data_IF_517368008607
#
_entry.id   IF_517368008607
#
_cell.length_a   1.000
_cell.length_b   1.000
_cell.length_c   1.000
_cell.angle_alpha   90.00
_cell.angle_beta   90.00
_cell.angle_gamma   90.00
#
_symmetry.space_group_name_H-M   'P 1'
#
loop_
_entity.id
_entity.type
_entity.pdbx_description
1 polymer ?
#
# COMPACT_ATOMS: atom_id res chain seq x y z
N UNK A 1 -37.37 4.60 -9.65
CA UNK A 1 -36.07 5.23 -9.28
C UNK A 1 -36.69 6.08 -8.13
N UNK A 2 -35.43 5.54 -6.76
CA UNK A 2 -35.40 6.34 -5.57
C UNK A 2 -34.52 7.46 -5.87
N UNK A 3 -35.08 8.86 -5.77
CA UNK A 3 -34.45 9.79 -5.74
C UNK A 3 -34.24 9.80 -4.01
N UNK A 4 -32.90 10.34 -3.36
CA UNK A 4 -32.23 10.52 -2.27
C UNK A 4 -32.37 12.20 -2.30
N UNK A 5 -32.94 12.81 -1.42
CA UNK A 5 -32.49 14.63 -0.97
C UNK A 5 -32.13 14.83 0.49
N UNK A 6 -30.72 15.30 0.51
CA UNK A 6 -30.87 15.60 1.81
C UNK A 6 -31.55 16.78 2.55
N UNK A 7 -31.35 16.97 3.83
CA UNK A 7 -31.89 18.00 4.63
C UNK A 7 -32.46 19.58 4.42
N UNK A 8 -31.86 20.05 3.51
CA UNK A 8 -32.35 20.85 2.54
C UNK A 8 -32.49 20.85 1.39
N UNK A 9 -33.29 19.58 0.86
CA UNK A 9 -34.27 19.00 -0.21
C UNK A 9 -33.38 19.47 -1.80
N UNK A 10 -31.55 19.05 -1.23
CA UNK A 10 -31.30 18.73 -2.36
C UNK A 10 -30.86 17.63 -2.89
N UNK A 11 -31.23 17.65 -4.17
CA UNK A 11 -30.91 15.99 -4.77
C UNK A 11 -30.01 15.02 -4.57
N UNK A 12 -29.41 14.29 -3.74
CA UNK A 12 -28.26 13.17 -3.95
C UNK A 12 -28.09 12.21 -4.99
N UNK A 13 -27.07 12.52 -5.75
CA UNK A 13 -27.16 11.22 -6.92
C UNK A 13 -26.03 10.43 -6.13
N UNK A 14 -26.70 9.52 -6.50
CA UNK A 14 -25.57 8.17 -5.33
C UNK A 14 -24.66 7.22 -6.34
N UNK A 15 -24.53 8.06 -7.63
CA UNK A 15 -23.35 7.80 -8.45
C UNK A 15 -22.73 9.43 -8.49
N UNK A 16 -22.11 10.45 -7.49
CA UNK A 16 -20.82 11.31 -7.77
C UNK A 16 -20.11 9.91 -7.85
N UNK A 17 -19.84 9.93 -9.38
CA UNK A 17 -18.32 9.35 -9.36
C UNK A 17 -17.16 9.81 -8.40
N UNK A 18 -17.29 9.45 -7.15
CA UNK A 18 -16.35 9.50 -6.42
C UNK A 18 -14.82 9.40 -7.48
N UNK A 19 -14.17 10.49 -7.41
CA UNK A 19 -13.06 10.53 -7.81
C UNK A 19 -12.19 10.12 -6.83
N UNK A 20 -12.29 8.76 -6.23
CA UNK A 20 -11.67 7.30 -5.86
C UNK A 20 -11.22 7.03 -6.93
N UNK A 21 -10.26 7.55 -8.19
CA UNK A 21 -9.00 6.90 -8.03
C UNK A 21 -8.76 6.11 -7.20
N UNK A 22 -8.75 4.96 -7.50
CA UNK A 22 -7.91 3.39 -6.42
C UNK A 22 -6.78 3.88 -6.15
N UNK A 23 -6.29 4.44 -5.07
CA UNK A 23 -4.88 5.00 -4.60
C UNK A 23 -4.28 4.05 -5.56
N UNK A 24 -3.88 5.44 -6.15
CA UNK A 24 -2.50 5.13 -7.56
C UNK A 24 -1.43 4.89 -6.38
N UNK A 25 -0.48 4.19 -6.35
CA UNK A 25 0.76 4.67 -5.63
C UNK A 25 1.62 5.53 -6.41
N UNK A 26 1.07 7.36 -6.46
CA UNK A 26 2.05 8.25 -6.11
C UNK A 26 2.71 8.13 -5.06
N UNK A 27 3.87 8.20 -4.48
CA UNK A 27 5.14 8.07 -3.89
C UNK A 27 4.30 9.95 -2.39
N UNK A 28 2.77 9.81 -2.61
CA UNK A 28 2.49 10.99 -2.00
C UNK A 28 2.82 10.74 0.05
N UNK A 29 3.00 9.85 0.45
CA UNK A 29 3.15 9.65 1.80
C UNK A 29 5.10 8.93 1.78
N UNK A 30 5.15 8.18 0.68
CA UNK A 30 6.78 8.00 0.98
C UNK A 30 7.65 7.21 0.09
N UNK A 31 8.86 6.43 0.40
CA UNK A 31 9.46 5.64 -0.47
C UNK A 31 10.29 5.47 0.43
N UNK A 32 10.59 3.85 0.62
CA UNK A 32 10.89 2.97 1.49
C UNK A 32 11.92 2.23 0.38
N UNK A 33 13.57 2.81 1.17
CA UNK A 33 14.30 2.00 0.36
C UNK A 33 15.23 0.61 0.69
N UNK A 34 15.16 -0.08 -0.16
CA UNK A 34 15.55 -1.77 0.25
C UNK A 34 17.19 -1.76 -0.18
N UNK A 35 17.81 -1.25 0.98
CA UNK A 35 19.29 -0.44 0.95
C UNK A 35 20.20 -1.78 0.90
N UNK A 36 19.54 -2.78 1.91
CA UNK A 36 20.27 -4.55 1.41
C UNK A 36 19.71 -5.52 1.04
N UNK A 37 20.03 -6.40 0.37
CA UNK A 37 19.46 -7.24 -0.19
C UNK A 37 19.69 -8.17 1.01
N UNK A 38 18.23 -9.23 0.48
CA UNK A 38 17.74 -10.04 1.27
C UNK A 38 17.27 -9.73 2.32
N UNK A 39 16.67 -8.61 2.76
CA UNK A 39 16.55 -7.85 4.18
C UNK A 39 15.23 -7.28 3.97
N UNK A 40 14.38 -7.29 5.31
CA UNK A 40 13.07 -6.79 5.19
C UNK A 40 13.03 -5.53 5.87
N UNK A 41 12.16 -4.94 4.69
CA UNK A 41 11.53 -3.30 5.63
C UNK A 41 10.45 -3.05 5.46
N UNK A 42 9.87 -2.87 7.15
CA UNK A 42 8.24 -1.89 6.71
C UNK A 42 7.89 -1.04 5.93
N UNK A 43 7.07 -1.28 5.47
CA UNK A 43 6.38 0.02 4.50
C UNK A 43 4.68 -0.24 4.91
N UNK A 44 4.41 1.00 5.49
CA UNK A 44 5.54 2.47 5.87
C UNK A 44 6.12 1.88 7.11
N UNK A 45 7.64 2.33 7.38
CA UNK A 45 8.28 2.37 8.62
C UNK A 45 7.76 2.46 9.70
N UNK A 46 6.55 3.40 9.61
CA UNK A 46 6.07 3.86 10.93
C UNK A 46 4.05 3.52 10.47
N UNK A 47 3.60 2.37 10.74
CA UNK A 47 2.21 1.96 10.95
C UNK A 47 1.30 3.21 11.28
N UNK A 48 0.03 3.50 10.22
CA UNK A 48 -0.95 3.89 10.84
C UNK A 48 -1.43 3.34 11.87
N UNK A 49 -2.03 4.41 12.81
CA UNK A 49 -3.12 3.98 14.34
C UNK A 49 -4.52 3.68 14.32
N UNK A 50 -4.38 3.55 12.72
CA UNK A 50 -6.22 3.97 12.63
C UNK A 50 -6.38 2.73 11.10
N UNK A 51 -7.08 2.01 10.99
CA UNK A 51 -7.37 0.86 9.77
C UNK A 51 -7.33 2.06 8.65
N UNK A 52 -6.61 0.85 7.78
CA UNK A 52 -5.81 1.76 6.42
C UNK A 52 -6.16 0.89 5.04
N UNK A 53 -6.46 1.83 3.72
CA UNK A 53 -5.38 1.13 3.02
C UNK A 53 -4.68 1.46 2.46
N UNK A 54 -3.32 0.53 2.61
CA UNK A 54 -2.13 0.43 1.57
C UNK A 54 -2.55 0.39 0.30
N UNK A 55 -1.40 1.37 -0.51
CA UNK A 55 -0.90 1.14 -1.79
C UNK A 55 0.30 1.02 -1.96
N UNK A 56 1.18 0.30 -2.58
CA UNK A 56 2.62 0.29 -3.00
C UNK A 56 2.76 -0.07 -4.45
N UNK A 57 4.07 0.78 -5.00
CA UNK A 57 4.13 0.90 -6.28
C UNK A 57 5.81 0.58 -6.06
N UNK A 58 6.50 -0.68 -7.13
CA UNK A 58 7.60 -0.88 -7.44
C UNK A 58 8.43 0.78 -8.04
N UNK A 59 9.15 1.23 -7.68
CA UNK A 59 9.67 2.34 -8.42
C UNK A 59 11.23 1.77 -9.06
N UNK A 60 12.16 1.59 -8.16
CA UNK A 60 13.56 0.91 -8.88
C UNK A 60 13.21 -0.78 -8.20
N UNK A 61 13.58 -1.34 -9.59
CA UNK A 61 13.66 -2.87 -9.19
C UNK A 61 14.45 -3.80 -9.89
N UNK A 62 15.60 -4.21 -9.87
CA UNK A 62 16.91 -4.34 -10.40
C UNK A 62 16.83 -6.34 -9.83
N UNK A 63 16.34 -6.02 -8.60
CA UNK A 63 16.01 -7.54 -8.24
C UNK A 63 14.58 -8.12 -7.85
N UNK A 64 14.93 -8.90 -7.58
CA UNK A 64 13.67 -9.85 -7.29
C UNK A 64 12.64 -9.52 -5.84
N UNK A 65 11.92 -8.30 -5.82
CA UNK A 65 11.16 -7.44 -4.74
C UNK A 65 9.74 -8.99 -4.85
N UNK A 66 9.62 -9.07 -2.62
CA UNK A 66 8.62 -9.75 -2.43
C UNK A 66 7.78 -8.89 -1.29
N UNK A 67 6.71 -9.42 -1.12
CA UNK A 67 6.13 -8.65 -0.23
C UNK A 67 5.49 -9.35 1.09
N UNK A 68 5.04 -9.41 2.52
CA UNK A 68 4.40 -10.44 3.26
C UNK A 68 4.30 -9.17 4.27
N UNK A 69 3.02 -10.44 5.20
CA UNK A 69 2.53 -9.24 6.34
C UNK A 69 3.96 -9.83 7.42
N UNK A 70 4.45 -10.27 7.40
CA UNK A 70 5.80 -10.44 8.49
C UNK A 70 6.98 -10.03 8.15
N UNK A 71 7.95 -9.28 8.79
CA UNK A 71 9.23 -9.04 8.62
C UNK A 71 10.35 -10.10 8.93
N UNK A 72 10.09 -11.28 10.24
CA UNK A 72 10.87 -12.20 10.13
C UNK A 72 11.32 -13.52 9.15
N UNK A 73 12.51 -13.22 8.65
CA UNK A 73 13.05 -14.72 8.17
C UNK A 73 13.88 -13.93 6.79
N UNK A 74 14.88 -14.44 6.12
CA UNK A 74 14.97 -14.14 4.73
C UNK A 74 14.25 -14.25 3.69
N UNK A 75 14.01 -12.62 2.65
CA UNK A 75 13.53 -12.77 1.86
C UNK A 75 14.01 -13.76 0.51
N UNK A 76 13.42 -15.53 1.15
CA UNK A 76 13.92 -16.85 0.49
C UNK A 76 13.07 -16.44 -0.74
N UNK A 77 13.67 -17.31 -1.82
CA UNK A 77 13.04 -17.35 -2.95
C UNK A 77 11.44 -18.45 -3.05
N UNK A 78 11.01 -18.51 -1.74
CA UNK A 78 9.76 -19.45 -1.06
C UNK A 78 9.36 -18.74 -0.14
N UNK A 79 9.93 -17.81 0.37
CA UNK A 79 9.21 -16.86 1.50
C UNK A 79 8.45 -15.52 1.14
N UNK A 80 7.46 -14.93 1.14
CA UNK A 80 6.93 -14.08 1.09
C UNK A 80 6.61 -14.03 -1.08
N UNK A 81 5.50 -13.10 -0.85
CA UNK A 81 4.86 -13.24 -2.39
C UNK A 81 5.35 -12.62 -3.17
N UNK A 82 5.45 -12.75 -4.43
CA UNK A 82 6.44 -12.39 -5.63
C UNK A 82 5.52 -10.53 -5.73
N UNK A 83 6.17 -9.20 -5.70
CA UNK A 83 5.57 -7.84 -5.50
C UNK A 83 5.46 -7.59 -6.62
N UNK A 84 3.78 -7.52 -7.23
CA UNK A 84 3.52 -6.88 -8.51
C UNK A 84 4.37 -5.35 -8.55
N UNK A 85 3.52 -4.95 -9.60
CA UNK A 85 3.86 -3.31 -10.13
C UNK A 85 3.36 -2.87 -9.16
N UNK A 86 1.77 -2.86 -8.49
CA UNK A 86 1.13 -2.26 -7.83
C UNK A 86 0.46 -3.12 -7.00
N UNK A 87 0.34 -3.02 -5.74
CA UNK A 87 -0.44 -3.68 -4.76
C UNK A 87 -1.14 -2.66 -3.52
N UNK A 88 -2.51 -3.46 -3.32
CA UNK A 88 -3.54 -2.50 -3.00
C UNK A 88 -3.92 -3.41 -1.60
N UNK A 89 -3.95 -3.43 -0.30
CA UNK A 89 -4.02 -4.15 0.83
C UNK A 89 -4.91 -3.38 1.61
N UNK A 90 -5.81 -3.99 2.22
CA UNK A 90 -6.60 -2.89 3.63
C UNK A 90 -5.94 -4.02 4.90
N UNK A 91 -5.20 -2.96 5.54
CA UNK A 91 -4.66 -3.29 6.87
C UNK A 91 -5.10 -2.75 8.53
N UNK A 92 -4.96 -3.83 9.31
CA UNK A 92 -5.97 -3.11 10.65
C UNK A 92 -4.46 -2.15 11.52
N UNK A 93 -5.13 -1.53 11.84
CA UNK A 93 -4.19 -0.60 13.24
C UNK A 93 -3.19 -1.28 13.27
N UNK A 94 -1.77 0.03 13.41
CA UNK A 94 -0.70 -0.45 13.96
C UNK A 94 -0.01 -1.78 13.40
N UNK A 95 -0.29 -2.45 12.11
CA UNK A 95 0.09 -3.35 11.20
C UNK A 95 0.40 -2.81 10.22
N UNK A 96 2.03 -3.47 9.46
CA UNK A 96 2.62 -2.62 8.21
C UNK A 96 2.91 -4.41 7.61
N UNK A 97 2.96 -3.97 6.06
CA UNK A 97 3.51 -4.51 5.16
C UNK A 97 5.54 -4.68 5.15
N UNK A 98 5.64 -5.84 4.59
CA UNK A 98 6.85 -5.88 4.37
C UNK A 98 7.21 -6.36 3.38
N UNK A 99 8.80 -5.38 3.05
CA UNK A 99 9.16 -5.44 1.28
C UNK A 99 10.44 -6.26 1.58
N UNK A 100 11.25 -6.97 0.72
CA UNK A 100 12.40 -7.05 0.44
C UNK A 100 12.80 -7.48 -0.92
N UNK A 101 14.13 -7.54 -1.35
CA UNK A 101 14.66 -7.53 -2.72
C UNK A 101 15.71 -8.36 -2.23
N UNK A 102 16.07 -9.39 -3.44
CA UNK A 102 17.26 -9.76 -3.97
C UNK A 102 18.53 -9.31 -4.21
N UNK A 103 18.26 -7.81 -4.27
CA UNK A 103 19.36 -6.93 -4.67
C UNK A 103 19.20 -5.81 -3.47
N UNK A 104 20.74 -4.67 -2.98
CA UNK A 104 20.44 -3.84 -2.85
C UNK A 104 19.95 -2.77 -3.64
N UNK A 105 19.70 -1.64 -3.30
CA UNK A 105 19.23 0.19 -4.10
C UNK A 105 17.32 -0.36 -5.11
N UNK A 106 16.92 -1.67 -4.69
CA UNK A 106 16.04 -1.32 -4.70
C UNK A 106 14.92 -0.04 -3.99
N UNK A 107 13.65 0.11 -4.66
CA UNK A 107 12.79 1.12 -4.26
C UNK A 107 11.33 0.90 -3.99
N UNK A 108 10.64 1.03 -2.92
CA UNK A 108 9.03 1.24 -3.09
C UNK A 108 8.58 2.61 -2.77
N UNK A 109 7.57 2.71 -3.62
CA UNK A 109 6.74 3.72 -3.17
C UNK A 109 5.57 3.60 -2.48
N UNK A 110 4.84 4.34 -1.59
CA UNK A 110 3.78 3.82 -1.24
C UNK A 110 3.09 5.34 -0.57
N UNK A 111 1.51 5.08 -0.58
CA UNK A 111 0.66 5.91 0.40
C UNK A 111 -0.50 5.17 1.05
N UNK A 112 -1.14 5.64 1.75
CA UNK A 112 -2.07 4.90 2.28
C UNK A 112 -3.46 6.07 2.64
N UNK A 113 -4.46 5.51 2.49
CA UNK A 113 -5.96 6.12 3.07
C UNK A 113 -6.24 5.42 4.26
N UNK A 114 -6.59 6.66 5.19
CA UNK A 114 -7.57 6.05 6.73
C UNK A 114 -8.91 5.49 6.60
N UNK A 115 -9.31 4.38 6.36
CA UNK A 115 -10.66 3.59 6.60
C UNK A 115 -11.20 4.71 7.98
N UNK A 116 -12.36 5.17 7.56
CA UNK A 116 -13.34 5.74 8.66
C UNK A 116 -14.87 5.28 8.36
#
# INVERSE_FOLDING_TARGET
MMTVEDKDGQKINPAIKENQIPPQGSSGDGTIALVSADTWYAVPDSAPTEDYTIVVSLENADGTIRWSFDGGGAPSVTNGNLAPNHLAINMGANKTLYFGSSTAGDDVNYSYIKQV
#
